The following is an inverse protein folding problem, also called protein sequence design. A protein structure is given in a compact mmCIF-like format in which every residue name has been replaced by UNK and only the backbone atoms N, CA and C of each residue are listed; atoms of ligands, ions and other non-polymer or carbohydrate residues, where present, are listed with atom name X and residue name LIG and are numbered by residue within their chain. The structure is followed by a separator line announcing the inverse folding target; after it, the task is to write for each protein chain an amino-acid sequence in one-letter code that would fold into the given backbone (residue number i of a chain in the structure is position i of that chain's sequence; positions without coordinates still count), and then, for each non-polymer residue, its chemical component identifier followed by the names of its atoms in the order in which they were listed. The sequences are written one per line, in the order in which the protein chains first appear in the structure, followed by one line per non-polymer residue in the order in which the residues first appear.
data_IF_071210199511
#
_entry.id   IF_071210199511
#
_cell.length_a   1.000
_cell.length_b   1.000
_cell.length_c   1.000
_cell.angle_alpha   90.00
_cell.angle_beta   90.00
_cell.angle_gamma   90.00
#
_symmetry.space_group_name_H-M   'P 1'
#
loop_
_entity.id
_entity.type
_entity.pdbx_description
1 polymer ?
#
# COMPACT_ATOMS: atom_id res chain seq x y z
N UNK A 1 -36.39 -26.20 -22.66
CA UNK A 1 -35.09 -25.62 -22.32
C UNK A 1 -34.48 -24.60 -22.62
N UNK A 2 -34.61 -24.09 -23.78
CA UNK A 2 -34.44 -23.11 -24.12
C UNK A 2 -34.34 -21.43 -23.78
N UNK A 3 -35.84 -21.47 -23.57
CA UNK A 3 -36.17 -20.41 -22.81
C UNK A 3 -35.94 -20.10 -21.19
N UNK A 4 -36.05 -21.22 -20.92
CA UNK A 4 -35.47 -21.51 -19.10
C UNK A 4 -34.02 -20.21 -19.12
N UNK A 5 -33.26 -21.02 -20.29
CA UNK A 5 -31.74 -20.71 -20.26
C UNK A 5 -31.21 -19.28 -20.65
N UNK A 6 -32.31 -18.92 -21.32
CA UNK A 6 -32.59 -17.26 -21.62
C UNK A 6 -32.72 -16.54 -20.63
N UNK A 7 -33.68 -16.98 -19.85
CA UNK A 7 -34.29 -16.29 -19.16
C UNK A 7 -33.11 -15.93 -17.48
N UNK A 8 -31.85 -17.56 -17.35
CA UNK A 8 -31.34 -17.32 -16.61
C UNK A 8 -29.73 -16.33 -17.01
N UNK A 9 -29.52 -16.42 -18.39
CA UNK A 9 -28.79 -15.46 -18.80
C UNK A 9 -28.82 -14.27 -18.42
N UNK A 10 -29.73 -13.42 -19.11
CA UNK A 10 -30.75 -11.98 -18.80
C UNK A 10 -30.93 -12.02 -17.19
N UNK A 11 -31.58 -12.99 -16.35
CA UNK A 11 -31.19 -12.77 -14.59
C UNK A 11 -29.27 -12.21 -14.32
N UNK A 12 -28.52 -13.22 -14.87
CA UNK A 12 -27.21 -13.04 -14.42
C UNK A 12 -26.75 -11.78 -15.39
N UNK A 13 -27.13 -11.26 -15.97
CA UNK A 13 -26.79 -10.37 -17.04
C UNK A 13 -26.95 -8.68 -16.02
N UNK A 14 -28.09 -9.17 -15.40
CA UNK A 14 -28.54 -7.90 -14.67
C UNK A 14 -28.25 -7.57 -13.34
N UNK A 15 -27.17 -8.47 -12.73
CA UNK A 15 -26.30 -8.22 -12.02
C UNK A 15 -25.01 -7.38 -11.90
N UNK A 16 -25.09 -6.27 -12.56
CA UNK A 16 -24.45 -5.52 -12.73
C UNK A 16 -23.68 -4.58 -11.18
N UNK A 17 -23.08 -5.31 -11.08
CA UNK A 17 -22.28 -5.01 -10.00
C UNK A 17 -21.77 -3.84 -9.71
N UNK A 18 -22.14 -1.98 -8.98
CA UNK A 18 -21.72 -1.25 -9.71
C UNK A 18 -20.69 -0.99 -8.65
N UNK A 19 -19.61 -1.01 -9.26
CA UNK A 19 -18.60 -0.83 -8.11
C UNK A 19 -18.42 0.26 -8.36
N UNK A 20 -18.41 1.17 -7.48
CA UNK A 20 -18.30 2.56 -7.01
C UNK A 20 -17.04 3.06 -6.64
N UNK A 21 -15.91 3.15 -7.23
CA UNK A 21 -14.36 3.66 -6.90
C UNK A 21 -14.44 5.03 -6.30
N UNK A 22 -14.16 4.81 -5.32
CA UNK A 22 -13.73 6.07 -4.73
C UNK A 22 -12.76 6.97 -5.25
N UNK A 23 -12.70 8.42 -5.04
CA UNK A 23 -12.18 9.37 -5.34
C UNK A 23 -10.34 8.44 -4.49
N UNK A 24 -9.48 8.57 -5.04
CA UNK A 24 -8.20 8.83 -4.54
C UNK A 24 -7.25 9.80 -4.25
N UNK A 25 -6.34 9.68 -3.78
CA UNK A 25 -4.85 10.95 -3.62
C UNK A 25 -5.47 12.04 -2.53
N UNK A 26 -6.41 11.33 -1.56
CA UNK A 26 -6.30 12.82 -0.70
C UNK A 26 -5.61 13.41 0.04
N UNK A 27 -5.64 14.73 0.30
CA UNK A 27 -4.30 15.68 0.92
C UNK A 27 -4.46 15.07 2.32
N UNK A 28 -3.70 14.53 2.63
CA UNK A 28 -3.29 13.92 4.41
C UNK A 28 -4.06 15.18 5.35
N UNK A 29 -3.12 16.12 5.12
CA UNK A 29 -4.28 17.56 6.35
C UNK A 29 -5.54 17.30 6.30
N UNK A 30 -5.78 16.93 5.27
CA UNK A 30 -7.64 17.42 5.19
C UNK A 30 -8.32 15.76 5.42
N UNK A 31 -7.70 14.78 5.58
CA UNK A 31 -8.62 13.36 6.18
C UNK A 31 -9.65 13.53 6.91
N UNK A 32 -9.57 14.71 8.01
CA UNK A 32 -10.55 14.75 8.83
C UNK A 32 -11.59 15.32 8.11
N UNK A 33 -11.82 15.66 6.79
CA UNK A 33 -12.91 16.18 6.42
C UNK A 33 -13.67 14.96 5.82
N UNK A 34 -12.86 13.41 5.23
CA UNK A 34 -13.38 12.61 4.79
C UNK A 34 -13.83 11.56 5.36
N UNK A 35 -13.25 11.95 6.80
CA UNK A 35 -12.69 10.43 8.08
C UNK A 35 -14.15 9.99 8.38
N UNK A 36 -15.47 10.02 8.51
CA UNK A 36 -16.45 9.77 8.01
C UNK A 36 -16.78 8.50 6.72
N UNK A 37 -16.63 9.22 5.91
CA UNK A 37 -16.47 8.27 4.76
C UNK A 37 -15.94 6.82 5.12
N UNK A 38 -14.46 7.57 5.25
CA UNK A 38 -13.69 6.69 5.37
C UNK A 38 -14.08 5.14 6.20
N UNK A 39 -14.29 5.81 6.87
CA UNK A 39 -14.87 4.26 8.44
C UNK A 39 -16.13 4.05 8.26
N UNK A 40 -16.80 4.51 7.22
CA UNK A 40 -18.13 3.78 6.42
C UNK A 40 -17.49 2.59 6.09
N UNK A 41 -16.72 3.18 5.27
CA UNK A 41 -15.90 1.84 4.38
C UNK A 41 -15.01 0.96 4.96
N UNK A 42 -14.76 1.08 6.03
CA UNK A 42 -14.16 -0.06 6.82
C UNK A 42 -12.81 0.47 7.36
N UNK A 43 -12.07 1.38 7.27
CA UNK A 43 -11.48 2.17 8.04
C UNK A 43 -11.50 2.42 9.37
N UNK A 44 -10.93 1.64 10.13
CA UNK A 44 -10.86 1.53 11.92
C UNK A 44 -9.92 2.73 12.68
N UNK A 45 -8.92 2.92 11.93
CA UNK A 45 -7.63 4.26 12.30
C UNK A 45 -8.97 5.87 12.43
N UNK A 46 -8.29 6.73 12.76
CA UNK A 46 -8.72 7.89 12.92
C UNK A 46 -8.15 8.55 11.77
N UNK A 47 -8.46 9.72 11.56
CA UNK A 47 -7.03 11.06 10.65
C UNK A 47 -5.66 11.32 11.35
N UNK A 48 -6.16 11.37 12.74
CA UNK A 48 -4.81 11.78 13.56
C UNK A 48 -4.15 9.95 13.69
N UNK A 49 -4.46 9.08 13.80
CA UNK A 49 -3.80 8.27 13.51
C UNK A 49 -2.92 8.27 11.92
N UNK A 50 -3.52 8.60 11.34
CA UNK A 50 -2.71 8.77 9.68
C UNK A 50 -1.98 9.64 9.84
N UNK A 51 -2.41 11.17 9.77
CA UNK A 51 -1.72 12.13 10.10
C UNK A 51 -2.01 13.12 10.74
N UNK A 52 -0.85 13.24 12.24
CA UNK A 52 -1.06 14.26 12.87
C UNK A 52 -0.12 14.91 13.02
N UNK A 53 0.03 16.70 13.51
CA UNK A 53 0.88 17.30 12.72
C UNK A 53 1.67 17.45 14.73
N UNK A 54 0.84 17.57 15.80
CA UNK A 54 1.07 17.41 16.86
C UNK A 54 1.51 16.30 17.99
N UNK A 55 0.80 15.21 17.58
CA UNK A 55 1.39 13.81 17.80
C UNK A 55 2.18 12.72 17.15
N UNK A 56 2.53 11.76 17.46
CA UNK A 56 3.02 10.79 16.69
C UNK A 56 2.12 10.01 15.57
N UNK A 57 2.22 10.17 14.54
CA UNK A 57 1.27 9.18 13.46
C UNK A 57 1.92 8.35 12.44
N UNK A 58 0.90 7.57 11.75
CA UNK A 58 1.56 6.66 10.93
C UNK A 58 2.79 7.53 9.52
N UNK A 59 2.46 8.95 9.62
CA UNK A 59 3.14 10.01 8.49
C UNK A 59 4.33 10.00 9.09
N UNK A 60 5.04 9.23 10.21
CA UNK A 60 6.11 9.56 10.88
C UNK A 60 7.16 8.22 10.77
N UNK A 61 6.33 7.29 10.15
CA UNK A 61 7.04 5.74 9.82
C UNK A 61 7.11 5.80 8.24
N UNK A 62 6.62 7.53 7.70
CA UNK A 62 7.56 7.50 6.06
C UNK A 62 8.35 8.50 6.42
N UNK A 63 9.37 7.49 5.49
CA UNK A 63 10.67 7.93 5.41
C UNK A 63 11.20 8.65 4.05
N UNK A 64 12.03 9.40 3.63
CA UNK A 64 12.83 10.21 2.26
C UNK A 64 14.14 8.75 2.42
N UNK A 65 13.87 8.15 1.57
CA UNK A 65 14.92 6.87 1.15
C UNK A 65 16.05 7.45 0.04
N UNK A 66 17.53 7.23 0.13
CA UNK A 66 17.91 7.02 -0.98
C UNK A 66 17.85 8.68 -2.10
N UNK A 67 17.57 9.77 -1.96
CA UNK A 67 17.64 11.02 -2.71
C UNK A 67 16.41 10.79 -3.57
N UNK A 68 14.91 9.88 -3.37
CA UNK A 68 14.35 9.93 -4.81
C UNK A 68 13.11 9.28 -4.22
N UNK A 69 13.38 7.92 -3.30
CA UNK A 69 12.06 7.14 -3.16
C UNK A 69 11.85 7.67 -1.60
N UNK A 70 10.37 6.52 -1.53
CA UNK A 70 10.00 6.54 -0.32
C UNK A 70 10.08 5.18 0.85
N UNK A 71 10.57 5.13 1.56
CA UNK A 71 10.28 3.66 2.27
C UNK A 71 9.70 3.67 4.01
N UNK A 72 9.06 3.03 4.16
CA UNK A 72 8.74 2.45 5.67
C UNK A 72 9.62 2.10 6.92
N UNK A 73 9.07 2.40 8.14
CA UNK A 73 9.58 1.93 9.14
C UNK A 73 8.67 1.22 9.49
N UNK A 74 8.77 -0.17 9.48
CA UNK A 74 7.72 -1.15 10.14
C UNK A 74 8.38 -2.06 11.40
N UNK A 75 8.97 -1.53 11.73
CA UNK A 75 9.85 -1.87 13.18
C UNK A 75 10.39 -1.75 14.28
N UNK A 76 10.27 -1.41 15.46
CA UNK A 76 11.01 -0.95 16.51
C UNK A 76 12.96 -1.01 16.37
N UNK A 77 13.14 -2.11 15.46
CA UNK A 77 14.65 -2.04 15.31
C UNK A 77 15.00 -1.74 13.80
N UNK A 78 13.95 -1.13 13.36
CA UNK A 78 14.41 -0.15 12.03
C UNK A 78 14.68 -1.06 10.90
N UNK A 79 13.61 -2.07 10.93
CA UNK A 79 13.10 -2.90 9.49
C UNK A 79 12.54 -1.38 8.90
N UNK A 80 12.85 -1.86 7.42
CA UNK A 80 12.50 -0.42 6.52
C UNK A 80 11.57 -1.73 5.18
N UNK A 81 10.79 -1.18 4.82
CA UNK A 81 10.13 -1.68 3.38
C UNK A 81 10.68 -0.32 2.15
N UNK A 82 10.76 -0.59 1.11
CA UNK A 82 10.73 0.12 -0.24
C UNK A 82 10.95 -0.71 -1.11
N UNK A 83 10.94 0.36 -2.21
CA UNK A 83 10.63 -0.58 -3.97
C UNK A 83 12.34 -1.01 -3.90
N UNK A 84 12.24 -2.12 -4.74
CA UNK A 84 13.59 -3.03 -4.97
C UNK A 84 14.34 -1.75 -5.71
N UNK A 85 13.59 -1.12 -7.43
CA UNK A 85 14.60 -0.58 -7.72
C UNK A 85 15.63 1.23 -6.44
N UNK A 86 14.94 0.63 -5.35
CA UNK A 86 15.58 2.53 -4.37
C UNK A 86 16.66 1.46 -3.82
N UNK A 87 16.79 0.22 -3.52
CA UNK A 87 17.74 -0.07 -3.06
C UNK A 87 19.16 -0.86 -4.11
N UNK A 88 18.42 -1.12 -5.41
CA UNK A 88 19.01 -1.63 -6.26
C UNK A 88 20.65 -1.41 -6.81
N UNK A 89 21.10 -0.15 -6.62
CA UNK A 89 22.42 -0.01 -6.63
C UNK A 89 23.40 -0.23 -5.47
N UNK A 90 22.66 -0.25 -4.07
CA UNK A 90 23.27 -1.01 -3.05
C UNK A 90 23.62 -2.60 -3.20
N UNK A 91 22.40 -2.92 -3.75
CA UNK A 91 22.45 -4.97 -3.98
C UNK A 91 23.95 -4.68 -4.81
N UNK A 92 23.65 -4.56 -5.52
CA UNK A 92 24.56 -4.75 -6.95
C UNK A 92 26.06 -4.51 -6.39
N UNK A 93 26.28 -3.08 -5.50
CA UNK A 93 27.62 -2.68 -5.02
C UNK A 93 28.24 -3.84 -4.59
N UNK A 94 27.34 -4.83 -3.35
CA UNK A 94 27.15 -5.99 -2.72
C UNK A 94 27.09 -7.12 -3.09
N UNK A 95 26.96 -6.71 -4.50
CA UNK A 95 26.60 -8.83 -5.18
C UNK A 95 28.14 -8.87 -5.70
N UNK A 96 28.91 -10.00 -5.84
CA UNK A 96 30.04 -10.38 -6.57
C UNK A 96 29.57 -11.48 -7.36
N UNK A 97 29.85 -11.96 -8.05
CA UNK A 97 30.29 -13.53 -8.95
C UNK A 97 29.73 -14.69 -8.26
N UNK A 98 30.18 -14.82 -7.17
CA UNK A 98 30.23 -15.87 -6.74
C UNK A 98 28.24 -15.69 -4.96
N UNK A 99 28.44 -14.46 -5.16
CA UNK A 99 27.17 -14.06 -4.22
C UNK A 99 26.21 -12.96 -4.95
N UNK A 100 25.49 -13.35 -6.14
CA UNK A 100 24.85 -12.36 -6.94
C UNK A 100 23.05 -12.47 -5.71
N UNK A 101 23.65 -11.24 -5.16
CA UNK A 101 22.27 -10.91 -4.16
C UNK A 101 21.45 -10.43 -4.93
N UNK A 102 21.12 -9.43 -5.78
CA UNK A 102 20.19 -9.31 -6.98
C UNK A 102 19.83 -10.47 -7.69
N UNK A 103 19.97 -11.76 -8.20
CA UNK A 103 19.49 -12.63 -8.44
C UNK A 103 18.40 -13.42 -7.08
N UNK A 104 19.08 -13.78 -6.38
CA UNK A 104 19.35 -14.67 -5.63
C UNK A 104 18.58 -14.26 -3.66
N UNK A 105 18.28 -12.91 -3.83
CA UNK A 105 18.19 -12.47 -2.42
C UNK A 105 19.19 -12.28 -1.89
N UNK A 106 18.90 -11.73 -0.43
CA UNK A 106 20.30 -12.03 0.77
C UNK A 106 19.19 -11.84 1.64
N UNK A 107 19.70 -12.73 2.68
CA UNK A 107 18.99 -12.47 3.95
C UNK A 107 20.16 -12.84 4.94
N UNK A 108 20.20 -12.22 6.24
CA UNK A 108 20.85 -12.05 7.23
C UNK A 108 19.62 -12.23 8.39
N UNK A 109 19.50 -13.57 9.34
CA UNK A 109 19.31 -13.38 10.45
C UNK A 109 20.28 -13.30 11.56
N UNK A 110 19.92 -11.43 12.30
CA UNK A 110 20.37 -11.06 13.69
C UNK A 110 20.46 -12.07 14.44
#
# INVERSE_FOLDING_TARGET
MKFKIIIFILIFSLKGILIFGHEGMWIPSLLKVIEGQMKSDGLELSAEDIYSINNSSLKDAIVHFGGGCTAEVVSKQGLILTNHHCGYSQIQQHSSLENNYLKNGFTRYL
#
